data_IF_816240018546
#
_entry.id   IF_816240018546
#
_cell.length_a   1.000
_cell.length_b   1.000
_cell.length_c   1.000
_cell.angle_alpha   90.00
_cell.angle_beta   90.00
_cell.angle_gamma   90.00
#
_symmetry.space_group_name_H-M   'P 1'
#
loop_
_entity.id
_entity.type
_entity.pdbx_description
1 polymer ?
#
# COMPACT_ATOMS: atom_id res chain seq x y z
N UNK A 1 -25.07 -0.54 -14.62
CA UNK A 1 -25.59 -0.44 -12.92
C UNK A 1 -25.01 0.83 -13.17
N UNK A 2 -26.04 2.05 -13.42
CA UNK A 2 -26.09 3.30 -13.05
C UNK A 2 -25.72 3.78 -12.13
N UNK A 3 -26.62 3.79 -11.11
CA UNK A 3 -26.73 3.74 -9.65
C UNK A 3 -25.78 3.59 -9.02
N UNK A 4 -24.76 4.56 -8.50
CA UNK A 4 -23.41 3.63 -7.30
C UNK A 4 -23.83 3.23 -6.10
N UNK A 5 -24.97 3.59 -5.62
CA UNK A 5 -25.64 3.16 -4.33
C UNK A 5 -25.77 1.61 -4.56
N UNK A 6 -26.39 1.11 -5.62
CA UNK A 6 -26.82 -0.54 -5.96
C UNK A 6 -25.68 -0.66 -6.70
N UNK A 7 -24.51 -0.08 -7.17
CA UNK A 7 -23.57 -0.66 -7.48
C UNK A 7 -22.44 -1.30 -6.47
N UNK A 8 -22.08 -0.40 -5.51
CA UNK A 8 -22.01 -0.75 -3.93
C UNK A 8 -22.35 -1.93 -3.50
N UNK A 9 -23.98 -2.44 -3.51
CA UNK A 9 -23.95 -3.09 -2.72
C UNK A 9 -23.96 -4.42 -3.64
N UNK A 10 -23.89 -4.47 -4.51
CA UNK A 10 -23.78 -5.49 -5.61
C UNK A 10 -22.32 -6.30 -5.55
N UNK A 11 -21.18 -5.07 -5.27
CA UNK A 11 -20.18 -5.25 -4.76
C UNK A 11 -19.86 -6.12 -3.80
N UNK A 12 -20.48 -5.40 -2.62
CA UNK A 12 -20.01 -5.78 -1.02
C UNK A 12 -20.85 -7.68 -1.22
N UNK A 13 -22.25 -7.81 -1.88
CA UNK A 13 -22.88 -8.97 -1.93
C UNK A 13 -21.84 -10.22 -2.46
N UNK A 14 -21.38 -10.00 -3.99
CA UNK A 14 -20.39 -10.49 -4.57
C UNK A 14 -19.11 -10.73 -3.78
N UNK A 15 -18.45 -10.24 -3.29
CA UNK A 15 -17.16 -10.20 -2.04
C UNK A 15 -17.83 -10.72 -0.96
N UNK A 16 -18.95 -10.79 -0.66
CA UNK A 16 -19.06 -11.90 0.88
C UNK A 16 -19.24 -13.13 0.13
N UNK A 17 -19.92 -13.54 -1.12
CA UNK A 17 -20.03 -15.07 -1.50
C UNK A 17 -18.97 -15.27 -1.75
N UNK A 18 -18.23 -15.09 -2.50
CA UNK A 18 -16.95 -15.19 -3.03
C UNK A 18 -16.09 -15.68 -2.08
N UNK A 19 -15.84 -14.68 -0.90
CA UNK A 19 -15.01 -14.81 0.58
C UNK A 19 -15.51 -16.37 1.01
N UNK A 20 -16.79 -16.76 1.15
CA UNK A 20 -17.71 -17.82 1.74
C UNK A 20 -17.22 -19.19 1.03
N UNK A 21 -16.97 -18.75 -0.01
CA UNK A 21 -16.91 -19.87 -1.30
C UNK A 21 -15.19 -20.38 -1.27
N UNK A 22 -14.18 -19.68 -1.14
CA UNK A 22 -12.73 -19.87 -0.39
C UNK A 22 -12.25 -19.61 0.64
N UNK A 23 -13.18 -19.99 1.88
CA UNK A 23 -12.92 -19.94 3.27
C UNK A 23 -11.93 -18.74 3.50
N UNK A 24 -12.12 -17.40 3.34
CA UNK A 24 -11.28 -16.20 3.46
C UNK A 24 -12.45 -14.81 3.64
N UNK A 25 -12.02 -14.16 4.39
CA UNK A 25 -12.32 -12.64 4.84
C UNK A 25 -11.86 -11.39 3.72
N UNK A 26 -12.84 -10.43 3.69
CA UNK A 26 -12.08 -9.44 2.57
C UNK A 26 -11.88 -8.65 3.56
N UNK A 27 -10.50 -7.75 3.60
CA UNK A 27 -10.25 -6.54 4.16
C UNK A 27 -10.63 -5.39 3.52
N UNK A 28 -12.21 -5.20 3.50
CA UNK A 28 -12.70 -3.72 2.79
C UNK A 28 -12.22 -3.03 3.32
N UNK A 29 -11.44 -1.86 3.02
CA UNK A 29 -11.18 -0.42 3.20
C UNK A 29 -12.37 0.54 2.51
N UNK A 30 -13.17 1.05 3.19
CA UNK A 30 -14.20 2.55 2.53
C UNK A 30 -13.80 3.02 1.43
N UNK A 31 -12.64 3.96 1.18
CA UNK A 31 -12.41 4.88 0.51
C UNK A 31 -11.90 3.72 -0.95
N UNK A 32 -11.28 2.63 -0.97
CA UNK A 32 -10.59 1.90 -1.62
C UNK A 32 -11.87 1.28 -2.42
N UNK A 33 -12.84 0.99 -1.30
CA UNK A 33 -14.55 0.54 -1.80
C UNK A 33 -15.43 1.42 -2.93
N UNK A 34 -15.27 2.75 -2.19
CA UNK A 34 -15.64 4.04 -3.12
C UNK A 34 -15.17 4.47 -4.61
N UNK A 35 -13.25 3.90 -4.68
CA UNK A 35 -12.86 4.19 -6.13
C UNK A 35 -13.34 3.05 -7.09
N UNK A 36 -12.96 2.13 -6.40
CA UNK A 36 -13.75 0.81 -7.43
C UNK A 36 -15.30 1.25 -7.72
N UNK A 37 -15.86 1.51 -6.70
CA UNK A 37 -17.28 2.05 -7.34
C UNK A 37 -16.95 2.69 -8.61
N UNK A 38 -16.60 3.46 -8.47
CA UNK A 38 -16.04 5.11 -9.64
C UNK A 38 -15.93 4.58 -10.45
N UNK A 39 -15.08 3.60 -10.62
CA UNK A 39 -14.04 3.17 -11.73
C UNK A 39 -14.67 1.62 -12.59
N UNK A 40 -16.18 1.20 -11.81
CA UNK A 40 -16.39 0.12 -12.24
C UNK A 40 -17.68 0.07 -12.25
N UNK A 41 -18.28 -0.22 -13.78
CA UNK A 41 -19.51 0.11 -14.28
C UNK A 41 -20.49 -1.34 -14.17
N UNK A 42 -19.75 -2.49 -14.56
CA UNK A 42 -20.73 -3.65 -14.46
C UNK A 42 -19.02 -5.02 -13.23
N UNK A 43 -19.51 -4.96 -12.28
CA UNK A 43 -18.64 -5.52 -11.35
C UNK A 43 -19.15 -6.86 -10.90
N UNK A 44 -17.56 -7.55 -11.25
CA UNK A 44 -17.85 -8.86 -11.51
C UNK A 44 -16.87 -9.41 -10.27
N UNK A 45 -16.67 -9.94 -9.47
CA UNK A 45 -15.64 -9.98 -8.20
C UNK A 45 -15.48 -11.90 -8.47
N UNK A 46 -13.94 -11.58 -8.65
CA UNK A 46 -12.83 -13.13 -8.68
C UNK A 46 -12.02 -13.26 -8.06
N UNK A 47 -11.57 -14.24 -6.96
CA UNK A 47 -10.26 -14.42 -6.22
C UNK A 47 -8.88 -15.03 -7.15
N UNK A 48 -7.96 -14.25 -6.56
CA UNK A 48 -6.56 -15.28 -7.24
C UNK A 48 -5.72 -15.07 -6.51
N UNK A 49 -4.55 -15.55 -6.41
CA UNK A 49 -3.55 -15.91 -5.90
C UNK A 49 -2.73 -15.55 -5.83
N UNK A 50 -1.62 -14.99 -4.98
CA UNK A 50 -0.17 -14.60 -5.17
C UNK A 50 0.41 -15.64 -4.59
N UNK A 51 2.08 -15.98 -4.84
CA UNK A 51 2.95 -16.43 -4.30
C UNK A 51 2.95 -16.85 -2.95
N UNK A 52 2.70 -17.78 -1.96
CA UNK A 52 2.29 -17.77 -0.41
C UNK A 52 3.63 -17.22 0.16
N UNK A 53 4.69 -17.55 -0.75
CA UNK A 53 6.68 -17.04 -0.28
C UNK A 53 6.60 -15.68 0.36
N UNK A 54 5.79 -14.56 -0.48
CA UNK A 54 5.35 -13.52 -0.02
C UNK A 54 4.96 -13.20 1.30
N UNK A 55 4.16 -13.94 1.79
CA UNK A 55 3.82 -13.57 3.02
C UNK A 55 4.59 -13.39 4.32
N UNK A 56 5.71 -13.61 3.86
CA UNK A 56 7.05 -13.29 4.68
C UNK A 56 7.32 -11.75 4.71
N UNK A 57 7.08 -11.40 4.04
CA UNK A 57 7.02 -9.81 4.14
C UNK A 57 6.45 -9.42 4.47
N UNK A 58 6.43 -7.76 5.47
CA UNK A 58 4.82 -7.64 6.78
C UNK A 58 4.08 -6.94 5.82
N UNK A 59 2.81 -7.56 6.23
CA UNK A 59 1.08 -7.68 5.49
C UNK A 59 1.28 -6.27 4.85
N UNK A 60 1.43 -4.50 5.96
CA UNK A 60 1.23 -3.32 5.28
C UNK A 60 1.98 -2.95 4.18
N UNK A 61 3.33 -3.45 3.98
CA UNK A 61 3.68 -3.26 2.64
C UNK A 61 2.79 -4.02 1.09
N UNK A 62 2.76 -5.86 1.65
CA UNK A 62 1.79 -6.66 1.16
C UNK A 62 0.28 -5.88 0.78
N UNK A 63 -0.24 -5.25 1.72
CA UNK A 63 -1.52 -4.72 1.48
C UNK A 63 -1.45 -3.26 0.76
N UNK A 64 -0.72 -2.61 1.18
CA UNK A 64 -0.54 -1.32 -0.11
C UNK A 64 -0.25 -1.42 -1.66
N UNK A 65 0.57 -2.22 -1.23
CA UNK A 65 0.87 -2.73 -3.26
C UNK A 65 -0.06 -3.31 -3.68
N UNK A 66 -0.81 -3.81 -2.91
CA UNK A 66 -2.24 -4.53 -3.64
C UNK A 66 -3.25 -3.87 -4.04
N UNK A 67 -3.39 -2.60 -2.43
CA UNK A 67 -4.67 -1.41 -3.17
C UNK A 67 -4.27 -0.14 -3.15
N UNK A 68 -3.26 0.40 -3.43
CA UNK A 68 -3.17 1.60 -3.78
C UNK A 68 -2.88 1.14 -5.16
N UNK A 69 -1.86 0.03 -5.67
CA UNK A 69 -1.69 0.04 -7.19
C UNK A 69 -2.36 -0.55 -8.15
N UNK A 70 -3.23 -1.85 -7.74
CA UNK A 70 -3.75 -2.63 -8.24
C UNK A 70 -5.46 -2.82 -7.89
N UNK A 71 -5.79 -1.90 -7.10
CA UNK A 71 -7.39 -2.10 -6.28
C UNK A 71 -7.44 -3.34 -6.13
N UNK A 72 -6.79 -4.01 -5.79
CA UNK A 72 -6.99 -5.25 -5.21
C UNK A 72 -7.21 -5.60 -3.65
N UNK A 73 -8.60 -6.61 -3.52
CA UNK A 73 -8.78 -6.30 -2.04
C UNK A 73 -8.30 -7.45 -1.26
N UNK A 74 -7.31 -7.05 0.01
CA UNK A 74 -6.39 -7.92 0.80
C UNK A 74 -7.51 -8.87 1.21
N UNK A 75 -7.23 -10.14 1.60
CA UNK A 75 -8.09 -11.24 2.26
C UNK A 75 -7.21 -11.63 3.28
N UNK A 76 -8.25 -12.29 4.20
CA UNK A 76 -7.28 -12.59 5.75
C UNK A 76 -7.84 -14.34 5.99
N UNK A 77 -7.39 -14.97 6.78
CA UNK A 77 -7.47 -16.67 6.77
C UNK A 77 -8.88 -16.38 8.45
N UNK A 78 -9.04 -17.37 8.71
CA UNK A 78 -9.86 -17.66 9.74
C UNK A 78 -8.78 -17.06 11.20
N UNK A 79 -7.80 -17.53 11.25
CA UNK A 79 -7.07 -16.94 12.03
C UNK A 79 -6.41 -15.31 12.07
N UNK A 80 -7.16 -14.44 11.14
CA UNK A 80 -6.72 -13.12 11.53
C UNK A 80 -5.52 -12.99 10.76
N UNK A 81 -4.70 -13.55 10.34
CA UNK A 81 -3.61 -13.18 9.30
C UNK A 81 -3.79 -13.32 8.03
N UNK A 82 -3.16 -11.99 7.20
CA UNK A 82 -3.21 -12.11 6.04
C UNK A 82 -3.22 -13.73 5.04
N UNK A 83 -3.99 -13.75 4.16
CA UNK A 83 -4.01 -15.02 2.88
C UNK A 83 -2.74 -14.18 2.05
N UNK A 84 -2.81 -15.50 0.98
CA UNK A 84 -2.30 -15.89 -0.55
C UNK A 84 -2.81 -15.10 -1.48
N UNK A 85 -4.44 -14.92 -0.86
CA UNK A 85 -5.73 -14.88 -1.84
C UNK A 85 -5.94 -13.52 -1.84
N UNK A 86 -6.44 -12.87 -3.16
CA UNK A 86 -6.68 -11.30 -3.21
C UNK A 86 -8.17 -11.30 -3.95
N UNK A 87 -8.88 -10.50 -3.87
CA UNK A 87 -10.11 -10.20 -4.44
C UNK A 87 -9.79 -9.20 -6.05
N UNK A 88 -10.36 -9.19 -6.79
CA UNK A 88 -10.10 -8.61 -8.14
C UNK A 88 -11.65 -8.03 -8.74
N UNK A 89 -11.51 -6.60 -9.10
CA UNK A 89 -13.20 -6.41 -9.53
C UNK A 89 -12.84 -5.82 -10.62
N UNK A 90 -13.72 -7.16 -12.03
CA UNK A 90 -13.21 -6.55 -12.82
C UNK A 90 -14.70 -5.96 -13.47
N UNK A 91 -14.49 -4.71 -14.32
CA UNK A 91 -15.52 -3.97 -14.95
C UNK A 91 -16.05 -4.96 -16.60
N UNK A 92 -15.97 -6.18 -15.93
CA UNK A 92 -16.88 -7.13 -17.28
C UNK A 92 -17.46 -8.50 -17.03
N UNK A 93 -18.48 -8.89 -17.75
CA UNK A 93 -18.82 -10.57 -17.27
C UNK A 93 -17.76 -11.41 -18.31
N UNK A 94 -16.70 -12.01 -18.04
CA UNK A 94 -16.41 -12.66 -19.24
C UNK A 94 -17.05 -14.13 -19.29
N UNK A 95 -17.32 -15.21 -20.26
CA UNK A 95 -17.40 -16.30 -20.63
C UNK A 95 -16.61 -16.89 -19.53
N UNK A 96 -15.01 -16.95 -19.77
CA UNK A 96 -14.14 -17.47 -19.25
C UNK A 96 -13.34 -16.48 -18.23
N UNK A 97 -13.19 -16.86 -17.08
CA UNK A 97 -12.82 -15.91 -15.64
C UNK A 97 -10.90 -16.35 -15.93
N UNK A 98 -10.42 -17.10 -16.65
CA UNK A 98 -8.92 -17.78 -16.57
C UNK A 98 -8.30 -16.95 -16.74
N UNK A 99 -8.41 -15.89 -17.32
CA UNK A 99 -7.41 -15.03 -18.18
C UNK A 99 -6.95 -13.90 -17.83
N UNK A 100 -8.21 -13.75 -16.74
CA UNK A 100 -8.08 -12.29 -16.02
C UNK A 100 -7.70 -12.41 -14.82
N UNK A 101 -7.73 -13.82 -14.32
CA UNK A 101 -7.32 -14.43 -13.18
C UNK A 101 -5.95 -14.37 -13.26
N UNK A 102 -5.37 -15.23 -14.40
CA UNK A 102 -3.74 -15.37 -14.75
C UNK A 102 -3.80 -14.26 -14.53
N UNK A 103 -3.70 -13.43 -15.65
CA UNK A 103 -3.37 -11.79 -15.48
C UNK A 103 -3.23 -11.05 -14.71
N UNK A 104 -3.87 -10.79 -13.81
CA UNK A 104 -3.71 -10.09 -12.51
C UNK A 104 -2.79 -11.35 -11.49
N UNK A 105 -3.02 -12.62 -11.50
CA UNK A 105 -1.85 -13.08 -10.50
C UNK A 105 -0.63 -13.10 -11.37
N UNK A 106 -0.08 -12.88 -12.33
CA UNK A 106 1.25 -12.29 -12.73
C UNK A 106 1.22 -10.99 -12.31
N UNK A 107 0.61 -9.90 -12.94
CA UNK A 107 0.81 -8.63 -12.60
C UNK A 107 1.26 -8.44 -10.60
N UNK A 108 0.20 -9.32 -9.85
CA UNK A 108 0.52 -9.10 -8.95
C UNK A 108 1.82 -9.60 -8.35
N UNK A 109 2.31 -10.56 -8.77
CA UNK A 109 2.96 -11.30 -8.44
C UNK A 109 4.66 -10.57 -8.24
N UNK A 110 4.22 -10.21 -9.74
CA UNK A 110 5.86 -9.26 -10.18
C UNK A 110 5.71 -8.11 -9.22
N UNK A 111 4.31 -7.06 -9.15
CA UNK A 111 4.70 -6.12 -7.73
C UNK A 111 5.12 -6.91 -6.50
N UNK A 112 4.45 -7.76 -5.89
CA UNK A 112 4.87 -8.58 -4.92
C UNK A 112 6.54 -8.57 -4.75
N UNK A 113 6.84 -8.91 -5.74
CA UNK A 113 8.25 -9.28 -6.12
C UNK A 113 9.34 -7.86 -5.90
N UNK A 114 8.62 -7.01 -6.56
CA UNK A 114 9.46 -5.39 -6.80
C UNK A 114 9.44 -5.23 -5.30
N UNK A 115 8.49 -5.33 -4.29
CA UNK A 115 8.03 -4.68 -3.31
C UNK A 115 8.82 -5.49 -1.82
N UNK A 116 9.47 -6.97 -2.05
CA UNK A 116 9.87 -7.66 -1.20
C UNK A 116 11.02 -7.47 -1.63
N UNK A 117 11.70 -7.17 -3.08
CA UNK A 117 13.11 -6.54 -3.10
C UNK A 117 14.10 -5.31 -2.43
N UNK A 118 12.68 -4.52 -2.67
CA UNK A 118 12.50 -3.10 -1.82
C UNK A 118 12.44 -3.05 -0.02
N UNK A 119 12.02 -4.03 0.14
CA UNK A 119 11.94 -3.69 1.39
C UNK A 119 13.32 -4.40 2.07
N UNK A 120 13.53 -5.53 1.32
CA UNK A 120 14.75 -6.54 1.74
C UNK A 120 16.31 -5.69 1.87
N UNK A 121 16.17 -4.69 0.77
CA UNK A 121 17.15 -3.97 0.43
C UNK A 121 17.35 -3.03 1.37
N UNK A 122 16.29 -2.20 1.57
CA UNK A 122 15.80 -1.28 2.84
C UNK A 122 16.32 -1.42 3.94
N UNK A 123 15.80 -2.70 4.69
CA UNK A 123 16.08 -3.31 6.04
C UNK A 123 17.78 -3.62 6.00
N UNK A 124 18.84 -3.56 4.66
CA UNK A 124 20.05 -3.67 5.29
C UNK A 124 20.80 -1.83 5.58
N UNK A 125 20.29 -1.02 4.96
CA UNK A 125 20.60 0.06 5.45
C UNK A 125 20.10 1.11 6.27
N UNK A 126 20.80 1.07 7.17
CA UNK A 126 20.88 2.32 8.20
C UNK A 126 20.33 3.66 7.82
N UNK A 127 18.76 4.10 8.38
CA UNK A 127 18.20 5.49 8.14
C UNK A 127 19.30 6.52 8.23
N UNK A 128 20.33 6.76 9.18
CA UNK A 128 20.95 7.59 8.90
C UNK A 128 21.98 7.52 7.75
N UNK A 129 22.36 6.54 7.37
CA UNK A 129 23.24 6.22 6.24
C UNK A 129 22.70 6.48 4.96
N UNK A 130 21.47 6.11 5.02
CA UNK A 130 20.23 7.08 3.94
C UNK A 130 20.40 8.15 4.08
N UNK A 131 20.04 8.85 4.98
CA UNK A 131 20.16 10.77 5.15
C UNK A 131 21.09 11.22 4.73
N UNK A 132 22.01 10.64 4.86
CA UNK A 132 23.39 10.92 4.44
C UNK A 132 23.56 11.32 2.33
N UNK A 133 22.19 10.43 2.23
CA UNK A 133 22.28 10.38 0.60
C UNK A 133 21.36 11.78 0.18
N UNK A 134 20.95 12.42 0.70
CA UNK A 134 19.92 13.16 0.59
C UNK A 134 20.60 14.02 0.12
N UNK A 135 22.27 15.03 0.56
CA UNK A 135 22.47 16.03 -0.01
C UNK A 135 23.05 15.69 -1.55
N UNK A 136 22.69 14.69 -2.89
CA UNK A 136 22.62 14.77 -3.65
C UNK A 136 21.49 14.61 -4.05
N UNK A 137 20.19 14.80 -3.65
CA UNK A 137 19.05 15.28 -4.28
C UNK A 137 17.83 16.53 -3.75
N UNK A 138 18.61 17.09 -5.26
CA UNK A 138 17.85 19.06 -4.99
C UNK A 138 16.53 18.86 -4.70
N UNK A 139 16.55 19.63 -3.99
CA UNK A 139 15.30 19.95 -3.35
C UNK A 139 14.36 21.17 -4.08
N UNK A 140 15.10 22.21 -4.44
CA UNK A 140 14.74 23.45 -4.85
C UNK A 140 16.06 24.12 -5.36
N UNK A 141 16.12 24.30 -6.87
CA UNK A 141 17.28 25.16 -7.22
C UNK A 141 17.82 26.32 -6.68
N UNK A 142 17.13 26.74 -5.76
CA UNK A 142 17.63 28.17 -5.14
C UNK A 142 17.03 27.78 -3.66
N UNK A 143 16.95 26.96 -3.25
CA UNK A 143 16.89 26.63 -1.43
C UNK A 143 17.57 24.91 -1.50
N UNK A 144 18.85 24.50 -2.28
CA UNK A 144 19.68 23.52 -2.02
C UNK A 144 18.96 22.10 -2.30
N UNK A 145 19.08 21.55 -1.98
CA UNK A 145 19.11 19.73 -1.53
C UNK A 145 18.21 19.51 -0.66
N UNK A 146 17.59 18.34 -0.27
CA UNK A 146 16.72 17.74 0.70
C UNK A 146 17.50 17.50 2.05
N UNK A 147 19.10 17.29 1.63
CA UNK A 147 19.59 17.78 3.47
C UNK A 147 19.52 19.25 3.69
N UNK A 148 20.15 20.14 2.86
CA UNK A 148 19.93 21.58 3.57
C UNK A 148 18.34 21.78 3.69
N UNK A 149 17.13 21.50 3.54
CA UNK A 149 15.95 20.86 3.76
C UNK A 149 15.85 20.56 5.09
N UNK A 150 16.31 19.73 5.47
CA UNK A 150 16.13 19.10 6.56
C UNK A 150 16.80 19.13 7.83
N UNK A 151 18.10 20.36 7.43
CA UNK A 151 18.71 20.90 8.54
C UNK A 151 17.93 22.37 9.52
N UNK A 152 17.22 22.96 8.04
CA UNK A 152 16.13 23.75 8.23
C UNK A 152 14.62 23.30 9.00
N UNK A 153 14.32 22.31 8.69
CA UNK A 153 13.40 21.72 9.56
C UNK A 153 13.64 21.25 11.30
N UNK A 154 15.29 20.61 11.11
CA UNK A 154 15.49 20.79 12.82
C UNK A 154 15.84 22.00 13.58
N UNK A 155 16.41 22.98 12.88
CA UNK A 155 16.31 24.31 13.66
C UNK A 155 14.55 24.64 13.78
N UNK A 156 14.06 24.81 13.20
CA UNK A 156 12.18 25.14 13.26
C UNK A 156 11.40 24.29 14.53
N UNK A 157 11.77 22.93 14.57
CA UNK A 157 11.71 21.75 15.08
C UNK A 157 11.92 21.84 16.73
N UNK A 158 13.21 22.30 16.74
CA UNK A 158 13.48 22.79 17.96
C UNK A 158 13.48 24.10 18.82
N UNK A 159 12.70 25.03 17.80
CA UNK A 159 12.25 26.32 18.52
C UNK A 159 11.13 25.83 18.80
N UNK A 160 10.21 25.08 17.84
CA UNK A 160 8.60 24.71 18.29
C UNK A 160 8.76 24.30 19.61
N UNK A 161 9.81 23.17 19.52
CA UNK A 161 9.72 22.23 20.91
C UNK A 161 10.05 22.62 22.07
N UNK A 162 10.87 23.93 21.80
CA UNK A 162 11.14 24.65 23.40
C UNK A 162 9.87 25.25 23.68
N UNK A 163 8.75 25.60 22.96
CA UNK A 163 7.71 26.18 23.12
C UNK A 163 6.45 25.10 23.61
N UNK A 164 6.74 24.15 23.21
CA UNK A 164 5.77 22.80 23.64
C UNK A 164 6.55 22.09 24.77
N UNK A 165 7.87 22.14 25.69
CA UNK A 165 8.21 21.41 26.22
C UNK A 165 8.28 20.56 25.99
N UNK A 166 9.16 20.09 24.55
CA UNK A 166 8.77 18.56 24.47
C UNK A 166 10.83 18.40 24.49
N UNK A 167 11.10 16.97 24.01
CA UNK A 167 12.58 16.89 24.14
C UNK A 167 13.08 17.04 22.90
N UNK A 168 14.36 18.09 23.19
CA UNK A 168 15.04 18.53 22.31
C UNK A 168 15.75 17.38 21.07
N UNK A 169 16.53 16.57 21.62
CA UNK A 169 17.25 15.38 21.42
C UNK A 169 16.59 14.67 20.59
N UNK A 170 15.19 13.51 20.96
CA UNK A 170 14.23 13.29 20.24
C UNK A 170 13.95 14.19 19.23
N UNK A 171 13.40 15.14 19.20
CA UNK A 171 13.21 16.24 18.47
C UNK A 171 14.80 16.22 16.79
N UNK A 172 15.77 16.21 17.53
CA UNK A 172 16.36 16.56 16.43
C UNK A 172 17.16 15.39 15.67
N UNK A 173 17.02 14.36 16.72
CA UNK A 173 17.16 13.26 15.93
C UNK A 173 16.02 12.38 15.08
N UNK A 174 14.83 12.39 15.32
CA UNK A 174 13.55 12.63 14.78
C UNK A 174 14.03 13.55 13.12
N UNK A 175 14.13 14.44 13.36
CA UNK A 175 14.10 15.67 12.18
C UNK A 175 15.09 15.49 11.26
N UNK A 176 16.72 14.97 11.66
CA UNK A 176 16.98 14.08 10.94
C UNK A 176 17.32 13.79 9.85
N UNK A 177 16.25 12.26 10.23
CA UNK A 177 16.10 11.35 9.42
C UNK A 177 14.44 11.49 8.87
N UNK A 178 13.98 12.20 8.84
CA UNK A 178 12.60 12.62 8.83
C UNK A 178 12.20 12.43 6.99
N UNK A 179 12.98 12.30 6.42
CA UNK A 179 12.80 12.33 4.55
C UNK A 179 14.46 11.46 4.15
N UNK A 180 14.67 10.17 5.07
CA UNK A 180 15.81 9.49 4.76
C UNK A 180 15.28 8.13 3.79
N UNK A 181 13.76 8.05 3.96
CA UNK A 181 13.16 6.78 2.48
C UNK A 181 12.91 7.85 1.01
N UNK A 182 13.35 9.03 0.69
CA UNK A 182 13.64 9.47 -0.36
C UNK A 182 15.07 9.18 -1.26
#
# INVERSE_FOLDING_TARGET
MACPQERKDNILKQIKLQSQRHSVQAVIDDDLLNEICAIVEWPRIMIAEFNASFLSVPKEVLTTSMQEHQKCIATINDDGKLSNKFIIVSNMDPQDTKNIIEGNQRVMNARLSDAAFYFSKDKKTPLEDMAKRLANVVFFEKLGTLHDKTLRITQLSKIIGKHTKADLDVIASAAKILKADL
#
